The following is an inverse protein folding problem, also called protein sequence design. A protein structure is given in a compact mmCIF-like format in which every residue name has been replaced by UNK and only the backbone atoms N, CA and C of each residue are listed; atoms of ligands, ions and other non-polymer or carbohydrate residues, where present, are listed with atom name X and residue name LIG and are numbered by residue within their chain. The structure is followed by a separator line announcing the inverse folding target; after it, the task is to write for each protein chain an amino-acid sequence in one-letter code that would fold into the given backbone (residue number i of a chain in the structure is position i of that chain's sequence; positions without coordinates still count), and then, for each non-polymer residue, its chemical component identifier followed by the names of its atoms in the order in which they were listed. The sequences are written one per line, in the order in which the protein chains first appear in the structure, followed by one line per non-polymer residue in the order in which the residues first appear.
data_IF_706396367535
#
_entry.id   IF_706396367535
#
_cell.length_a   1.000
_cell.length_b   1.000
_cell.length_c   1.000
_cell.angle_alpha   90.00
_cell.angle_beta   90.00
_cell.angle_gamma   90.00
#
_symmetry.space_group_name_H-M   'P 1'
#
loop_
_entity.id
_entity.type
_entity.pdbx_description
1 polymer ?
#
# COMPACT_ATOMS: atom_id res chain seq x y z
N UNK A 1 5.75 -7.01 12.54
CA UNK A 1 4.29 -7.60 12.31
C UNK A 1 3.93 -8.87 12.13
N UNK A 2 2.70 -9.12 12.62
CA UNK A 2 1.91 -10.25 13.02
C UNK A 2 1.99 -11.45 11.52
N UNK A 3 2.26 -12.77 11.94
CA UNK A 3 2.44 -13.56 10.56
C UNK A 3 0.82 -13.32 9.74
N UNK A 4 0.16 -13.45 10.45
CA UNK A 4 -1.23 -13.39 9.46
C UNK A 4 -1.10 -11.69 8.49
N UNK A 5 -0.59 -11.09 9.11
CA UNK A 5 -0.83 -9.67 8.34
C UNK A 5 0.40 -9.95 7.07
N UNK A 6 1.53 -10.78 7.38
CA UNK A 6 2.22 -11.20 5.78
C UNK A 6 1.36 -12.47 5.18
N UNK A 7 0.59 -12.78 5.39
CA UNK A 7 -0.62 -13.38 4.62
C UNK A 7 -1.53 -12.92 4.68
N UNK A 8 -1.72 -11.71 4.40
CA UNK A 8 -2.59 -10.86 4.13
C UNK A 8 -2.77 -9.99 2.85
N UNK A 9 -3.53 -10.53 1.72
CA UNK A 9 -3.91 -9.76 0.59
C UNK A 9 -5.40 -8.76 -0.02
N UNK A 10 -5.67 -8.64 1.55
CA UNK A 10 -7.31 -7.73 1.50
C UNK A 10 -6.70 -6.57 1.71
N UNK A 11 -5.70 -5.56 1.50
CA UNK A 11 -5.37 -4.45 1.99
C UNK A 11 -6.30 -3.55 1.64
N UNK A 12 -7.04 -3.63 0.86
CA UNK A 12 -8.67 -2.78 0.76
C UNK A 12 -9.81 -3.04 0.99
N UNK A 13 -9.49 -4.28 2.18
CA UNK A 13 -11.00 -4.56 2.76
C UNK A 13 -12.05 -4.51 1.47
N UNK A 14 -11.73 -5.62 0.49
CA UNK A 14 -12.66 -5.60 -0.82
C UNK A 14 -14.22 -6.46 -0.45
N UNK A 15 -14.23 -7.08 0.87
CA UNK A 15 -16.14 -7.28 1.03
C UNK A 15 -16.24 -6.37 1.76
N UNK A 16 -15.65 -4.92 2.06
CA UNK A 16 -16.58 -3.73 2.84
C UNK A 16 -17.77 -3.18 1.72
N UNK A 17 -18.58 -2.54 2.44
CA UNK A 17 -19.74 -1.69 1.65
C UNK A 17 -18.84 -0.30 1.71
N UNK A 18 -18.08 0.72 2.95
CA UNK A 18 -17.60 1.57 2.79
C UNK A 18 -16.14 1.04 3.51
N UNK A 19 -14.87 1.40 2.74
CA UNK A 19 -13.49 1.74 3.48
C UNK A 19 -13.69 3.04 3.44
N UNK A 20 -12.84 3.36 4.72
CA UNK A 20 -12.11 4.58 5.29
C UNK A 20 -10.80 4.54 5.40
N UNK A 21 -9.83 4.93 4.58
CA UNK A 21 -8.26 5.18 5.33
C UNK A 21 -7.84 6.28 4.73
N UNK A 22 -6.08 6.45 4.43
CA UNK A 22 -5.46 7.62 3.93
C UNK A 22 -4.35 7.19 2.98
N UNK A 23 -4.58 5.90 2.00
CA UNK A 23 -3.55 5.49 1.16
C UNK A 23 -3.35 6.47 0.13
N UNK A 24 -4.73 6.68 -0.29
CA UNK A 24 -4.68 7.09 -1.73
C UNK A 24 -5.15 8.96 -1.42
N UNK A 25 -5.40 9.13 0.08
CA UNK A 25 -5.49 11.02 0.27
C UNK A 25 -4.22 11.83 0.05
N UNK A 26 -4.45 13.04 -0.72
CA UNK A 26 -3.27 13.49 -0.74
C UNK A 26 -2.59 14.20 1.15
N UNK A 27 -1.51 14.46 0.90
CA UNK A 27 -0.72 14.21 2.13
C UNK A 27 0.52 15.35 2.20
N UNK A 28 0.11 16.59 2.56
CA UNK A 28 1.53 17.49 2.30
C UNK A 28 2.67 17.45 3.71
N UNK A 29 3.41 18.50 3.29
CA UNK A 29 4.36 18.89 4.64
C UNK A 29 3.12 19.77 5.57
N UNK A 30 3.28 19.67 6.54
CA UNK A 30 2.53 20.28 7.73
C UNK A 30 1.33 19.80 7.56
N UNK A 31 0.64 18.64 7.23
CA UNK A 31 -0.65 17.65 7.33
C UNK A 31 -0.18 17.44 8.87
N UNK A 32 -1.17 16.83 9.69
CA UNK A 32 -1.18 16.38 10.95
C UNK A 32 -2.29 15.39 10.80
N UNK A 33 -2.67 14.03 11.54
CA UNK A 33 -2.71 13.10 11.65
C UNK A 33 -4.23 13.38 11.98
N UNK A 34 -5.25 14.30 12.49
CA UNK A 34 -5.86 14.67 13.43
C UNK A 34 -6.99 15.73 12.21
N UNK A 35 -5.83 16.29 10.77
CA UNK A 35 -6.42 16.90 10.14
C UNK A 35 -6.45 17.01 8.76
N UNK A 36 -5.89 15.90 8.42
CA UNK A 36 -5.28 15.60 7.47
C UNK A 36 -6.82 14.43 6.58
N UNK A 37 -6.84 14.77 5.25
CA UNK A 37 -7.87 14.45 4.83
C UNK A 37 -7.71 12.93 4.82
N UNK A 38 -9.17 12.50 4.67
CA UNK A 38 -9.23 10.74 4.14
C UNK A 38 -9.75 10.30 2.89
N UNK A 39 -9.65 8.98 2.58
CA UNK A 39 -9.97 8.26 1.01
C UNK A 39 -10.79 7.68 1.55
N UNK A 40 -12.21 7.94 0.92
CA UNK A 40 -13.41 6.78 1.34
C UNK A 40 -13.40 6.03 0.15
N UNK A 41 -13.85 4.70 -0.20
CA UNK A 41 -14.29 4.14 -1.34
C UNK A 41 -15.62 3.82 -0.88
N UNK A 42 -16.44 3.83 -1.80
CA UNK A 42 -18.04 3.23 -1.72
C UNK A 42 -17.79 2.14 -2.90
N UNK A 43 -17.90 1.06 -2.03
CA UNK A 43 -18.57 -0.11 -2.92
C UNK A 43 -19.14 -0.78 -3.48
N UNK A 44 -20.57 -0.15 -3.01
CA UNK A 44 -21.93 -0.70 -3.20
C UNK A 44 -23.11 0.30 -3.00
N UNK A 45 -24.47 0.00 -3.00
CA UNK A 45 -25.66 0.86 -2.60
C UNK A 45 -25.27 0.83 -1.10
N UNK A 46 -25.11 -0.05 0.02
CA UNK A 46 -25.24 0.18 1.30
C UNK A 46 -24.20 1.43 1.64
N UNK A 47 -22.84 1.42 1.08
CA UNK A 47 -21.78 2.22 1.65
C UNK A 47 -22.08 3.69 0.74
N UNK A 48 -22.80 3.36 -0.30
CA UNK A 48 -23.07 4.57 -0.53
C UNK A 48 -24.38 5.72 0.26
N UNK A 49 -25.58 4.96 0.99
CA UNK A 49 -26.39 5.37 1.71
C UNK A 49 -25.57 5.92 2.94
N UNK A 50 -24.57 4.88 3.47
CA UNK A 50 -23.61 5.18 4.62
C UNK A 50 -23.09 6.43 4.66
N UNK A 51 -22.17 7.31 3.03
CA UNK A 51 -21.94 7.96 3.34
C UNK A 51 -22.95 9.28 3.13
N UNK A 52 -23.66 9.02 2.14
CA UNK A 52 -24.64 10.14 2.09
C UNK A 52 -25.43 10.87 3.64
N UNK A 53 -25.57 9.51 4.12
CA UNK A 53 -26.22 10.24 5.61
C UNK A 53 -24.99 10.52 6.31
N UNK A 54 -23.92 10.74 6.20
CA UNK A 54 -22.86 11.14 7.11
C UNK A 54 -22.80 12.83 6.63
N UNK A 55 -22.68 12.88 5.57
CA UNK A 55 -22.76 14.07 4.39
C UNK A 55 -24.26 15.31 5.04
N UNK A 56 -25.28 14.32 5.09
CA UNK A 56 -26.60 14.79 5.05
C UNK A 56 -26.53 15.62 7.02
N UNK A 57 -26.10 14.38 7.76
CA UNK A 57 -25.76 15.02 9.24
C UNK A 57 -24.52 16.03 9.15
N UNK A 58 -23.91 16.53 7.98
CA UNK A 58 -22.92 17.66 8.35
C UNK A 58 -21.71 16.78 9.31
N UNK A 59 -21.32 15.52 9.23
CA UNK A 59 -19.79 15.27 9.79
C UNK A 59 -18.68 15.01 9.04
N UNK A 60 -19.21 15.12 7.76
CA UNK A 60 -18.14 14.86 6.25
C UNK A 60 -18.50 15.36 5.59
N UNK A 61 -17.14 16.36 5.31
CA UNK A 61 -16.97 17.21 4.04
C UNK A 61 -16.71 16.54 2.79
N UNK A 62 -16.96 16.54 1.29
CA UNK A 62 -16.47 15.96 0.67
C UNK A 62 -15.44 17.04 -0.27
N UNK A 63 -13.87 16.55 -0.06
CA UNK A 63 -13.26 17.59 -0.58
C UNK A 63 -13.02 17.24 -2.32
N UNK A 64 -13.32 16.19 -2.72
CA UNK A 64 -12.86 15.37 -3.97
C UNK A 64 -13.70 14.39 -4.35
N UNK A 65 -14.24 13.93 -5.83
CA UNK A 65 -14.92 13.17 -6.23
C UNK A 65 -14.46 12.32 -7.24
N UNK A 66 -13.93 11.17 -7.15
CA UNK A 66 -13.54 10.58 -8.44
C UNK A 66 -12.66 9.20 -8.26
N UNK A 67 -12.00 8.64 -9.32
CA UNK A 67 -11.29 7.25 -9.25
C UNK A 67 -11.55 7.01 -11.19
N UNK A 68 -10.60 5.91 -11.32
CA UNK A 68 -10.96 5.04 -12.32
C UNK A 68 -12.18 4.46 -13.01
N UNK A 69 -12.54 5.33 -14.34
CA UNK A 69 -12.34 6.27 -14.83
C UNK A 69 -13.57 7.70 -15.08
N UNK A 70 -13.31 8.83 -14.33
CA UNK A 70 -14.06 9.75 -14.28
C UNK A 70 -13.85 11.06 -13.42
N UNK A 71 -12.37 11.03 -13.45
CA UNK A 71 -11.61 11.27 -12.04
C UNK A 71 -11.15 12.67 -12.05
N UNK A 72 -11.73 12.72 -10.60
CA UNK A 72 -10.85 13.72 -9.73
C UNK A 72 -10.07 13.20 -8.29
N UNK A 73 -9.05 12.53 -8.60
CA UNK A 73 -8.34 12.15 -7.52
C UNK A 73 -6.88 12.33 -7.78
N UNK A 74 -5.69 12.46 -7.13
CA UNK A 74 -4.49 12.76 -7.47
C UNK A 74 -4.02 11.39 -7.64
N UNK A 75 -3.21 11.24 -8.96
CA UNK A 75 -2.68 10.04 -9.46
C UNK A 75 -1.53 10.34 -10.34
N UNK A 76 -0.33 10.58 -9.31
CA UNK A 76 0.93 11.37 -10.06
C UNK A 76 2.14 10.47 -9.64
N UNK A 77 3.19 10.48 -10.97
CA UNK A 77 4.13 9.64 -10.82
C UNK A 77 4.63 7.87 -10.94
N UNK A 78 5.38 7.20 -11.56
CA UNK A 78 5.90 6.09 -11.56
C UNK A 78 5.98 5.54 -10.17
N UNK A 79 4.94 4.24 -9.86
CA UNK A 79 5.41 3.33 -8.40
C UNK A 79 6.64 2.35 -9.02
N UNK A 80 7.20 1.75 -10.04
CA UNK A 80 7.31 0.66 -10.40
C UNK A 80 8.50 0.16 -9.59
N UNK A 81 9.51 1.34 -9.94
CA UNK A 81 10.51 1.38 -9.10
C UNK A 81 11.03 1.46 -7.77
N UNK A 82 9.89 2.41 -6.98
CA UNK A 82 10.00 2.44 -5.67
C UNK A 82 9.49 0.95 -5.21
N UNK A 83 8.36 0.78 -5.89
CA UNK A 83 7.84 -0.75 -5.62
C UNK A 83 9.10 -2.16 -5.41
N UNK A 84 9.97 -2.30 -6.56
CA UNK A 84 10.99 -3.03 -6.52
C UNK A 84 11.75 -2.58 -4.90
N UNK A 85 12.27 -1.54 -5.32
CA UNK A 85 13.22 -1.09 -4.33
C UNK A 85 13.34 -1.21 -3.02
N UNK A 86 11.91 -0.94 -2.59
CA UNK A 86 11.73 -1.06 -1.10
C UNK A 86 10.90 -2.58 -1.16
N UNK A 87 10.72 -3.42 -1.99
CA UNK A 87 9.91 -4.68 -1.88
C UNK A 87 12.02 -5.51 -1.23
N UNK A 88 13.20 -5.22 -2.16
CA UNK A 88 13.96 -5.87 -2.18
C UNK A 88 15.04 -5.10 -0.78
N UNK A 89 14.51 -4.45 -0.12
CA UNK A 89 15.20 -3.84 1.25
C UNK A 89 14.42 -4.24 1.95
N UNK A 90 13.30 -4.57 2.07
CA UNK A 90 12.30 -4.41 3.20
C UNK A 90 12.82 -6.12 4.31
N UNK A 91 12.57 -5.78 5.49
CA UNK A 91 13.28 -6.59 6.14
C UNK A 91 12.77 -8.18 6.59
N UNK A 92 11.81 -8.19 6.29
CA UNK A 92 11.17 -9.85 5.83
C UNK A 92 12.12 -10.55 4.65
N UNK A 93 12.34 -9.81 3.64
CA UNK A 93 12.31 -10.22 2.31
C UNK A 93 13.71 -10.45 2.82
N UNK A 94 14.50 -9.43 3.11
CA UNK A 94 15.80 -9.59 3.46
C UNK A 94 16.55 -10.89 4.07
N UNK A 95 15.35 -11.02 5.18
CA UNK A 95 15.75 -12.17 6.22
C UNK A 95 15.25 -13.12 5.65
N UNK A 96 14.24 -13.62 4.61
CA UNK A 96 14.09 -14.93 3.48
C UNK A 96 15.61 -14.87 2.49
N UNK A 97 15.95 -13.65 1.90
CA UNK A 97 17.10 -14.08 0.85
C UNK A 97 18.40 -14.20 1.06
N UNK A 98 18.64 -13.25 2.20
CA UNK A 98 19.98 -13.12 2.93
C UNK A 98 20.66 -13.74 4.18
N UNK A 99 21.07 -14.52 4.38
CA UNK A 99 21.12 -15.31 5.50
C UNK A 99 21.80 -14.68 6.94
N UNK A 100 22.72 -13.70 6.19
CA UNK A 100 23.62 -12.75 6.68
C UNK A 100 22.72 -11.70 7.17
N UNK A 101 21.52 -11.34 6.89
CA UNK A 101 20.99 -10.20 7.03
C UNK A 101 20.59 -10.02 8.94
N UNK A 102 21.11 -9.12 9.35
CA UNK A 102 21.07 -8.61 10.70
C UNK A 102 20.19 -7.28 10.14
N UNK A 103 18.79 -7.31 11.02
CA UNK A 103 18.16 -5.80 11.32
C UNK A 103 19.04 -4.93 12.01
N UNK A 104 19.08 -3.63 11.47
CA UNK A 104 19.74 -2.66 12.33
C UNK A 104 18.61 -2.28 13.43
N UNK A 105 19.24 -2.12 14.61
CA UNK A 105 18.48 -1.46 15.52
C UNK A 105 18.16 0.04 15.89
N UNK A 106 18.80 0.53 15.03
CA UNK A 106 19.03 2.19 14.85
C UNK A 106 18.48 3.11 13.26
N UNK A 107 17.76 3.52 13.66
CA UNK A 107 17.37 4.20 12.37
C UNK A 107 18.72 5.56 12.28
N UNK A 108 18.13 5.83 10.42
CA UNK A 108 19.09 7.04 10.25
C UNK A 108 19.05 8.07 11.14
N UNK A 109 20.44 8.96 11.71
CA UNK A 109 20.74 10.40 12.25
C UNK A 109 19.86 10.97 12.16
N UNK A 110 18.90 12.32 12.63
CA UNK A 110 17.75 12.94 12.48
C UNK A 110 18.32 13.82 11.45
N UNK A 111 19.65 14.53 11.03
CA UNK A 111 19.21 15.24 9.98
C UNK A 111 20.10 14.34 8.69
N UNK A 112 19.96 13.32 8.46
CA UNK A 112 20.21 12.16 7.16
C UNK A 112 18.66 12.08 7.51
N UNK A 113 17.97 11.80 8.18
CA UNK A 113 16.33 11.65 7.76
C UNK A 113 15.80 12.37 7.77
N UNK A 114 15.73 13.87 7.41
CA UNK A 114 15.22 15.01 7.10
C UNK A 114 15.60 15.28 6.08
N UNK A 115 16.80 14.70 5.78
CA UNK A 115 17.54 15.00 4.17
C UNK A 115 16.65 14.28 3.06
N UNK A 116 16.66 13.00 3.78
CA UNK A 116 16.22 11.67 2.73
C UNK A 116 14.91 12.09 2.64
N UNK A 117 13.59 12.14 3.80
CA UNK A 117 12.33 12.31 4.07
C UNK A 117 12.52 13.80 2.67
N UNK A 118 12.70 14.55 2.89
CA UNK A 118 12.73 15.68 1.32
C UNK A 118 12.99 15.12 0.43
N UNK A 119 14.02 14.38 0.10
CA UNK A 119 13.99 14.01 -1.40
C UNK A 119 12.94 12.58 -1.75
N UNK A 120 12.72 11.79 -0.80
CA UNK A 120 11.34 10.71 -0.79
C UNK A 120 10.01 11.61 -1.32
N UNK A 121 9.95 12.57 -0.62
CA UNK A 121 8.62 13.23 -0.54
C UNK A 121 8.49 13.70 -2.04
N UNK A 122 9.64 14.02 -2.92
CA UNK A 122 9.81 14.96 -4.16
C UNK A 122 9.56 14.09 -5.55
N UNK A 123 10.48 12.82 -4.73
CA UNK A 123 9.82 11.29 -5.90
C UNK A 123 9.18 10.68 -5.55
N UNK A 124 8.47 10.29 -4.63
CA UNK A 124 7.72 9.46 -4.51
C UNK A 124 6.23 9.64 -5.45
N UNK A 125 5.66 8.59 -5.79
CA UNK A 125 3.90 8.75 -6.24
C UNK A 125 3.26 9.10 -5.19
N UNK A 126 2.48 9.72 -5.91
CA UNK A 126 1.33 10.44 -5.32
C UNK A 126 -0.21 10.02 -5.54
N UNK A 127 -1.07 10.34 -4.41
CA UNK A 127 -1.88 9.94 -4.66
C UNK A 127 -2.62 8.43 -4.59
N UNK A 128 -3.96 8.37 -5.58
CA UNK A 128 -4.10 6.89 -5.86
C UNK A 128 -2.70 6.33 -6.44
N UNK A 129 -1.60 6.63 -6.84
CA UNK A 129 -0.15 5.94 -7.19
C UNK A 129 0.27 5.56 -6.08
N UNK A 130 0.71 6.31 -5.29
CA UNK A 130 1.13 5.56 -3.45
C UNK A 130 0.33 4.54 -3.32
N UNK A 131 -1.10 4.94 -3.34
CA UNK A 131 -1.58 3.72 -2.72
C UNK A 131 -1.87 2.28 -3.51
N UNK A 132 -0.86 2.06 -5.09
CA UNK A 132 -1.37 1.66 -5.31
C UNK A 132 0.39 0.68 -5.47
N UNK A 133 1.36 1.65 -4.87
CA UNK A 133 3.02 1.25 -4.68
C UNK A 133 2.15 0.94 -3.14
N UNK A 134 2.10 0.86 -2.51
CA UNK A 134 1.86 0.49 -0.96
C UNK A 134 1.52 -0.76 -1.27
N UNK A 135 0.25 -1.09 -1.71
CA UNK A 135 -0.52 -2.70 -2.35
C UNK A 135 0.72 -3.47 -2.69
N UNK A 136 1.36 -3.29 -4.10
CA UNK A 136 2.05 -3.84 -4.76
C UNK A 136 3.26 -4.55 -4.10
N UNK A 137 3.63 -3.79 -3.08
CA UNK A 137 5.03 -4.02 -1.93
C UNK A 137 4.84 -4.70 -1.68
N UNK A 138 3.57 -4.46 -0.98
CA UNK A 138 2.91 -5.20 0.83
C UNK A 138 2.42 -6.86 -0.29
N UNK A 139 1.87 -6.77 -1.05
CA UNK A 139 1.51 -8.50 -1.94
C UNK A 139 3.06 -8.91 -2.20
N UNK A 140 3.94 -8.26 -2.69
CA UNK A 140 5.16 -9.45 -2.99
C UNK A 140 5.67 -9.37 -1.91
N UNK A 141 5.65 -8.54 -1.23
CA UNK A 141 6.78 -9.55 0.88
C UNK A 141 5.91 -10.80 1.35
N UNK A 142 4.64 -10.41 0.97
CA UNK A 142 3.35 -10.91 2.13
C UNK A 142 3.32 -12.40 0.90
N UNK A 143 3.77 -12.30 -0.06
CA UNK A 143 4.00 -13.98 -1.20
C UNK A 143 5.55 -14.63 -0.68
N UNK A 144 6.35 -13.64 -0.99
CA UNK A 144 7.65 -14.69 -0.80
C UNK A 144 7.35 -15.08 0.53
N UNK A 145 7.00 -14.30 1.78
CA UNK A 145 6.08 -15.04 3.38
C UNK A 145 5.28 -16.11 2.99
N UNK A 146 4.46 -16.22 2.11
CA UNK A 146 3.37 -17.50 2.14
C UNK A 146 3.79 -18.46 1.35
N UNK A 147 4.81 -18.40 0.64
CA UNK A 147 5.27 -19.66 -0.33
C UNK A 147 6.50 -20.30 0.74
N UNK A 148 7.56 -19.41 1.31
CA UNK A 148 8.23 -19.91 2.39
C UNK A 148 7.61 -20.49 3.43
N UNK A 149 6.35 -20.27 4.21
CA UNK A 149 5.80 -20.86 5.03
C UNK A 149 4.46 -22.08 5.11
N UNK A 150 4.20 -21.70 3.87
CA UNK A 150 2.72 -22.36 3.25
C UNK A 150 3.51 -23.53 2.14
N UNK A 151 4.04 -23.39 1.15
CA UNK A 151 4.84 -23.80 0.46
C UNK A 151 4.33 -23.04 -0.98
N UNK A 152 4.74 -23.09 -2.63
CA UNK A 152 4.38 -22.46 -3.49
C UNK A 152 3.32 -23.32 -3.69
N UNK A 153 2.50 -24.52 -3.70
CA UNK A 153 1.15 -25.16 -4.25
C UNK A 153 -0.19 -24.52 -3.04
N UNK A 154 0.09 -24.54 -1.84
CA UNK A 154 -0.99 -23.97 -0.83
C UNK A 154 -0.68 -22.42 -0.72
N UNK A 155 0.58 -21.44 -1.19
CA UNK A 155 0.12 -20.32 -1.36
C UNK A 155 -0.52 -19.87 -2.48
N UNK A 156 -0.43 -20.60 -3.71
CA UNK A 156 -1.15 -20.53 -5.32
C UNK A 156 -2.22 -20.66 -4.70
N UNK A 157 -3.23 -21.22 -3.97
CA UNK A 157 -4.31 -21.27 -3.59
C UNK A 157 -5.03 -20.28 -2.75
N UNK A 158 -4.45 -20.00 -1.69
CA UNK A 158 -4.40 -18.47 -0.63
C UNK A 158 -4.44 -17.13 -1.35
N UNK A 159 -3.20 -17.08 -2.36
CA UNK A 159 -3.48 -15.87 -2.69
C UNK A 159 -4.03 -15.77 -4.00
N UNK A 160 -5.07 -14.60 -3.74
CA UNK A 160 -6.43 -14.43 -4.72
C UNK A 160 -6.00 -13.72 -5.88
N UNK A 161 -6.57 -14.30 -7.18
CA UNK A 161 -6.27 -13.88 -8.57
C UNK A 161 -6.35 -12.44 -8.60
N UNK A 162 -6.61 -11.88 -8.15
CA UNK A 162 -5.96 -9.88 -8.29
C UNK A 162 -5.24 -10.09 -8.26
N UNK A 163 -4.54 -10.32 -6.99
CA UNK A 163 -3.25 -10.06 -6.15
C UNK A 163 -2.02 -10.70 -7.11
N UNK A 164 -2.74 -12.27 -7.19
CA UNK A 164 -1.72 -12.21 -8.50
C UNK A 164 -1.55 -11.60 -9.85
N UNK A 165 -2.41 -11.18 -10.22
CA UNK A 165 -2.68 -9.93 -11.42
C UNK A 165 -1.79 -8.64 -11.22
N UNK A 166 -1.89 -7.95 -10.21
CA UNK A 166 -1.23 -7.00 -9.71
C UNK A 166 0.54 -7.60 -9.44
N UNK A 167 0.69 -8.46 -9.03
CA UNK A 167 2.08 -8.92 -8.86
C UNK A 167 2.23 -9.28 -10.15
N UNK A 168 2.06 -9.82 -11.35
CA UNK A 168 2.59 -10.58 -12.35
C UNK A 168 3.48 -9.59 -12.59
N UNK A 169 3.02 -8.05 -12.94
CA UNK A 169 4.14 -6.96 -13.92
C UNK A 169 5.43 -6.98 -13.26
N UNK A 170 5.87 -7.92 -12.05
CA UNK A 170 7.06 -7.74 -11.12
C UNK A 170 7.51 -8.88 -11.33
N UNK A 171 7.01 -10.08 -12.17
CA UNK A 171 7.72 -11.32 -11.98
C UNK A 171 8.72 -11.19 -12.47
N UNK A 172 9.94 -10.52 -13.11
CA UNK A 172 11.20 -10.92 -14.06
C UNK A 172 11.93 -10.32 -12.71
N UNK A 173 11.63 -9.08 -12.24
CA UNK A 173 12.06 -8.68 -11.23
C UNK A 173 12.24 -9.77 -9.77
N UNK A 174 10.96 -10.06 -8.85
CA UNK A 174 11.11 -10.96 -8.28
C UNK A 174 11.91 -12.64 -8.39
N UNK A 175 11.77 -12.69 -9.55
CA UNK A 175 12.83 -13.79 -9.88
C UNK A 175 14.41 -13.31 -9.35
N UNK A 176 14.79 -12.31 -10.15
CA UNK A 176 16.13 -12.14 -9.76
C UNK A 176 16.40 -12.17 -8.12
N UNK A 177 15.76 -11.71 -7.18
CA UNK A 177 15.59 -11.74 -5.82
C UNK A 177 15.12 -13.06 -4.78
N UNK A 178 14.84 -13.82 -5.52
CA UNK A 178 14.11 -15.36 -5.02
C UNK A 178 13.94 -16.09 -5.66
#
# INVERSE_FOLDING_TARGET
IASSCYSCFDYTNGLADLVVGYMGAPFNSGSEMTTAPLMVTVRNGRGREMLENAIGAGRVEVLQRGGKGGAELLSEGDRTKITIATFERDSLVQTLTNPDYVAGDKGAPPFVASLLARVIAQTLPKGMEFARYSIDYHYLRNLLFAEDRMGAERASRHVPRYAKAIMARYADDVRAVW
#
